data_IF_251270261734
#
_entry.id   IF_251270261734
#
_cell.length_a   1.000
_cell.length_b   1.000
_cell.length_c   1.000
_cell.angle_alpha   90.00
_cell.angle_beta   90.00
_cell.angle_gamma   90.00
#
_symmetry.space_group_name_H-M   'P 1'
#
loop_
_entity.id
_entity.type
_entity.pdbx_description
1 polymer ?
#
# COMPACT_ATOMS: atom_id res chain seq x y z
N UNK A 1 27.89 -42.96 40.45
CA UNK A 1 27.51 -41.66 39.77
C UNK A 1 28.52 -41.57 38.85
N UNK A 2 29.70 -41.66 38.61
CA UNK A 2 30.43 -41.47 37.64
C UNK A 2 29.62 -41.84 36.53
N UNK A 3 29.32 -43.03 35.97
CA UNK A 3 28.81 -43.86 35.13
C UNK A 3 27.50 -43.33 34.48
N UNK A 4 26.87 -42.95 35.26
CA UNK A 4 25.69 -41.88 35.07
C UNK A 4 25.53 -40.91 34.34
N UNK A 5 26.60 -39.63 35.08
CA UNK A 5 27.21 -38.77 34.53
C UNK A 5 27.39 -38.71 33.29
N UNK A 6 28.15 -39.74 32.67
CA UNK A 6 28.38 -39.58 31.68
C UNK A 6 28.17 -40.39 30.45
N UNK A 7 27.09 -41.11 30.81
CA UNK A 7 25.58 -41.27 30.14
C UNK A 7 24.55 -39.91 29.89
N UNK A 8 24.16 -39.75 30.50
CA UNK A 8 23.68 -38.04 30.63
C UNK A 8 24.12 -37.49 29.74
N UNK A 9 25.91 -36.99 29.54
CA UNK A 9 26.59 -36.00 28.93
C UNK A 9 26.61 -36.65 27.61
N UNK A 10 26.74 -37.85 27.21
CA UNK A 10 26.65 -38.24 25.83
C UNK A 10 25.53 -38.20 25.48
N UNK A 11 24.26 -38.36 26.04
CA UNK A 11 23.31 -38.02 25.54
C UNK A 11 22.61 -36.44 25.33
N UNK A 12 23.16 -35.94 25.93
CA UNK A 12 22.83 -34.46 25.55
C UNK A 12 23.74 -33.83 24.70
N UNK A 13 25.14 -34.48 24.10
CA UNK A 13 25.29 -34.19 23.24
C UNK A 13 25.22 -35.07 21.73
N UNK A 14 24.64 -35.67 21.62
CA UNK A 14 23.36 -36.64 20.68
C UNK A 14 22.08 -35.77 20.62
N UNK A 15 21.57 -34.98 21.08
CA UNK A 15 20.71 -33.70 21.29
C UNK A 15 21.54 -32.53 20.99
N UNK A 16 22.22 -31.94 21.30
CA UNK A 16 22.52 -30.72 21.01
C UNK A 16 23.11 -30.72 19.28
N UNK A 17 24.27 -31.27 18.94
CA UNK A 17 25.41 -31.60 18.38
C UNK A 17 24.18 -31.67 16.70
N UNK A 18 23.27 -32.50 16.51
CA UNK A 18 22.54 -32.50 15.85
C UNK A 18 21.21 -31.02 15.36
N UNK A 19 21.13 -30.19 16.66
CA UNK A 19 20.43 -29.25 16.75
C UNK A 19 21.35 -28.26 16.13
N UNK A 20 22.19 -28.00 16.66
CA UNK A 20 23.85 -27.04 16.33
C UNK A 20 23.56 -27.02 14.59
N UNK A 21 24.30 -28.10 14.10
CA UNK A 21 24.01 -28.59 12.56
C UNK A 21 22.30 -28.19 12.15
N UNK A 22 20.93 -28.46 12.47
CA UNK A 22 20.22 -27.87 11.88
C UNK A 22 20.29 -26.57 12.00
N UNK A 23 20.56 -25.93 12.80
CA UNK A 23 20.51 -24.13 12.86
C UNK A 23 21.53 -23.64 12.08
N UNK A 24 22.75 -24.01 11.84
CA UNK A 24 24.07 -23.78 10.91
C UNK A 24 23.44 -24.01 9.73
N UNK A 25 22.48 -25.36 9.06
CA UNK A 25 22.27 -25.30 8.02
C UNK A 25 21.16 -24.22 7.83
N UNK A 26 19.77 -24.40 8.52
CA UNK A 26 19.39 -22.98 8.47
C UNK A 26 19.53 -21.64 8.35
N UNK A 27 20.96 -21.58 8.96
CA UNK A 27 21.57 -20.08 8.63
C UNK A 27 22.21 -19.96 7.31
N UNK A 28 23.09 -21.19 6.90
CA UNK A 28 23.25 -20.75 5.99
C UNK A 28 22.52 -20.99 4.24
N UNK A 29 21.47 -21.09 4.80
CA UNK A 29 20.21 -21.33 3.19
C UNK A 29 19.99 -19.56 3.44
N UNK A 30 20.02 -19.21 4.51
CA UNK A 30 19.83 -17.18 4.32
C UNK A 30 20.25 -16.90 3.22
N UNK A 31 19.70 -15.37 2.47
CA UNK A 31 20.53 -14.96 1.87
C UNK A 31 21.35 -14.01 2.41
N UNK A 32 22.47 -13.84 1.50
CA UNK A 32 22.92 -12.39 2.07
C UNK A 32 22.79 -11.46 2.01
N UNK A 33 22.00 -10.64 1.17
CA UNK A 33 21.43 -9.62 0.55
C UNK A 33 19.63 -9.67 0.23
N UNK A 34 19.17 -9.36 0.66
CA UNK A 34 17.34 -8.84 -0.35
C UNK A 34 17.19 -7.77 -0.61
N UNK A 35 16.12 -7.75 -1.48
CA UNK A 35 15.64 -6.42 -1.88
C UNK A 35 14.36 -6.18 -1.73
N UNK A 36 13.46 -5.21 -0.82
CA UNK A 36 12.53 -4.67 -0.78
C UNK A 36 11.52 -3.51 -1.93
N UNK A 37 10.74 -3.60 -2.66
CA UNK A 37 10.27 -2.28 -2.87
C UNK A 37 9.56 -1.88 -2.23
N UNK A 38 9.31 -0.53 -2.50
CA UNK A 38 8.63 0.05 -1.22
C UNK A 38 7.35 1.09 -1.65
N UNK A 39 7.65 2.15 -1.92
CA UNK A 39 6.07 2.97 -2.50
C UNK A 39 6.61 4.52 -2.23
N UNK A 40 5.59 5.49 -2.11
CA UNK A 40 5.78 7.07 -2.20
C UNK A 40 6.22 7.42 -0.94
N UNK A 41 7.30 8.54 -1.29
CA UNK A 41 6.91 9.04 0.12
C UNK A 41 5.52 10.01 0.69
N UNK A 42 5.76 9.74 1.77
CA UNK A 42 4.34 10.03 2.56
C UNK A 42 3.60 8.51 2.82
N UNK A 43 3.98 7.90 2.59
CA UNK A 43 3.01 6.78 2.08
C UNK A 43 3.54 5.56 3.47
N UNK A 44 2.22 4.74 3.50
CA UNK A 44 2.70 3.68 4.77
C UNK A 44 3.31 2.62 4.02
N UNK A 45 3.69 2.09 3.23
CA UNK A 45 4.52 1.19 2.38
C UNK A 45 6.34 1.53 2.75
N UNK A 46 6.61 2.70 1.99
CA UNK A 46 8.06 2.77 3.01
C UNK A 46 8.15 2.73 4.17
N UNK A 47 7.32 3.12 5.33
CA UNK A 47 7.62 3.01 6.65
C UNK A 47 7.85 1.71 6.63
N UNK A 48 6.73 0.55 6.86
CA UNK A 48 6.61 -0.58 6.84
C UNK A 48 7.62 -1.23 6.15
N UNK A 49 8.11 -1.20 4.81
CA UNK A 49 9.25 -2.08 4.21
C UNK A 49 10.44 -1.56 5.34
N UNK A 50 10.62 -0.51 5.88
CA UNK A 50 11.81 -0.10 6.24
C UNK A 50 11.90 -0.87 7.58
N UNK A 51 10.79 -0.49 8.66
CA UNK A 51 11.30 -1.08 9.77
C UNK A 51 10.85 -2.83 9.73
N UNK A 52 10.51 -3.04 8.36
CA UNK A 52 10.40 -5.03 8.31
C UNK A 52 11.74 -5.19 7.87
N UNK A 53 12.81 -4.39 6.92
CA UNK A 53 14.31 -4.83 6.44
C UNK A 53 15.04 -4.20 7.73
N UNK A 54 14.84 -3.23 8.84
CA UNK A 54 15.49 -3.11 9.90
C UNK A 54 15.24 -4.41 11.08
N UNK A 55 14.23 -5.34 11.16
CA UNK A 55 14.05 -6.05 11.83
C UNK A 55 14.52 -7.40 11.52
N UNK A 56 14.36 -7.44 9.91
CA UNK A 56 15.50 -9.15 9.28
C UNK A 56 16.90 -8.92 9.17
N UNK A 57 17.27 -7.10 8.98
CA UNK A 57 18.49 -7.49 9.34
C UNK A 57 19.19 -7.10 10.75
N UNK A 58 18.20 -7.00 11.32
CA UNK A 58 18.85 -6.94 13.11
C UNK A 58 18.67 -8.37 13.65
N UNK A 59 17.74 -9.57 13.11
CA UNK A 59 17.47 -10.73 13.66
C UNK A 59 18.29 -11.71 13.13
N UNK A 60 18.58 -11.47 11.47
CA UNK A 60 19.30 -12.43 10.70
C UNK A 60 20.82 -12.17 9.98
N UNK A 61 20.94 -10.89 10.06
CA UNK A 61 22.08 -10.75 9.67
C UNK A 61 22.13 -10.46 8.04
N UNK A 62 20.96 -10.11 7.45
CA UNK A 62 20.89 -10.41 6.18
C UNK A 62 20.34 -8.39 5.72
N UNK A 63 21.50 -8.37 4.48
CA UNK A 63 21.65 -6.96 4.00
C UNK A 63 20.28 -6.57 3.30
N UNK A 64 19.61 -5.35 3.49
CA UNK A 64 18.04 -5.04 2.95
C UNK A 64 18.54 -3.77 2.21
N UNK A 65 18.59 -4.21 0.76
CA UNK A 65 18.30 -2.83 -0.16
C UNK A 65 16.92 -2.55 -0.31
N UNK A 66 16.79 -1.33 -0.64
CA UNK A 66 15.57 -0.81 -1.12
C UNK A 66 15.33 -0.37 -2.25
N UNK A 67 14.59 -0.22 -3.27
CA UNK A 67 13.75 -0.06 -4.21
C UNK A 67 12.72 1.47 -4.18
N UNK A 68 12.84 2.47 -4.29
CA UNK A 68 11.55 3.36 -4.39
C UNK A 68 10.85 3.29 -5.57
N UNK A 69 9.25 3.02 -5.26
CA UNK A 69 8.59 3.07 -6.54
C UNK A 69 7.63 4.12 -6.45
N UNK A 70 6.38 4.01 -7.25
CA UNK A 70 5.10 4.66 -7.72
C UNK A 70 3.89 3.73 -6.03
N UNK A 71 4.32 2.60 -6.29
CA UNK A 71 3.40 1.88 -5.34
C UNK A 71 3.02 0.55 -5.93
N UNK A 72 1.95 0.32 -5.84
CA UNK A 72 1.51 -1.40 -5.95
C UNK A 72 1.68 -2.15 -7.20
N UNK A 73 1.60 -1.66 -8.50
CA UNK A 73 1.49 -1.73 -9.67
C UNK A 73 2.96 -2.38 -10.10
N UNK A 74 4.04 -1.01 -9.56
CA UNK A 74 4.98 -0.96 -9.75
C UNK A 74 5.72 -2.09 -8.96
N UNK A 75 5.50 -2.28 -7.89
CA UNK A 75 5.90 -3.20 -7.10
C UNK A 75 5.97 -4.78 -7.60
N UNK A 76 4.56 -5.04 -8.04
CA UNK A 76 4.37 -6.41 -8.57
C UNK A 76 5.28 -6.60 -9.86
N UNK A 77 5.62 -5.59 -10.55
CA UNK A 77 6.37 -5.88 -11.95
C UNK A 77 8.23 -6.01 -11.40
N UNK A 78 8.32 -5.05 -10.27
CA UNK A 78 9.42 -5.50 -9.96
C UNK A 78 9.94 -6.99 -8.73
N UNK A 79 8.89 -7.49 -8.19
CA UNK A 79 8.58 -9.08 -8.34
C UNK A 79 8.60 -10.13 -9.41
N UNK A 80 8.21 -9.42 -10.82
CA UNK A 80 7.58 -10.54 -11.44
C UNK A 80 8.84 -10.62 -12.28
N UNK A 81 10.11 -9.30 -12.83
CA UNK A 81 11.15 -8.81 -13.23
C UNK A 81 12.27 -9.43 -12.61
N UNK A 82 12.04 -10.15 -10.77
CA UNK A 82 13.27 -10.18 -10.49
C UNK A 82 14.41 -9.56 -9.76
N UNK A 83 13.39 -8.20 -9.60
CA UNK A 83 14.23 -7.05 -9.13
C UNK A 83 13.95 -6.62 -7.80
N UNK A 84 13.01 -7.22 -7.15
CA UNK A 84 12.91 -7.42 -5.97
C UNK A 84 12.36 -8.70 -5.49
N UNK A 85 12.85 -8.93 -4.26
CA UNK A 85 12.42 -10.13 -3.21
C UNK A 85 11.16 -10.44 -2.82
N UNK A 86 11.21 -8.83 -2.20
CA UNK A 86 10.06 -8.47 -0.96
C UNK A 86 9.22 -7.24 -1.80
N UNK A 87 7.67 -7.15 -1.76
CA UNK A 87 7.04 -5.51 -1.87
C UNK A 87 6.16 -6.06 -1.41
N UNK A 88 5.53 -4.55 -1.21
CA UNK A 88 4.06 -4.14 -0.21
C UNK A 88 3.32 -4.04 -1.69
N UNK A 89 1.95 -4.60 -1.71
CA UNK A 89 0.76 -4.07 -2.79
C UNK A 89 -0.69 -4.11 -1.93
N UNK A 90 -1.60 -3.53 -2.86
CA UNK A 90 -3.62 -4.14 -2.51
C UNK A 90 -3.63 -5.09 -3.34
N UNK A 91 -4.20 -5.97 -2.74
CA UNK A 91 -4.68 -6.84 -3.12
C UNK A 91 -5.55 -6.59 -4.74
N UNK A 92 -6.53 -5.66 -5.03
CA UNK A 92 -7.21 -5.13 -5.95
C UNK A 92 -6.53 -4.87 -7.59
N UNK A 93 -5.07 -4.71 -7.26
CA UNK A 93 -3.88 -4.77 -8.36
C UNK A 93 -3.86 -5.87 -9.35
N UNK A 94 -3.39 -7.38 -8.41
CA UNK A 94 -3.97 -8.54 -9.50
C UNK A 94 -5.03 -9.09 -9.38
N UNK A 95 -5.85 -8.32 -9.19
CA UNK A 95 -7.65 -8.94 -9.59
C UNK A 95 -8.06 -8.65 -10.53
N UNK A 96 -8.01 -10.06 -11.62
CA UNK A 96 -8.67 -9.74 -12.95
C UNK A 96 -7.56 -9.35 -14.03
N UNK A 97 -6.32 -9.10 -13.58
CA UNK A 97 -5.74 -9.00 -14.25
C UNK A 97 -4.45 -10.09 -14.42
N UNK A 98 -3.72 -10.01 -15.59
CA UNK A 98 -2.31 -11.23 -16.00
C UNK A 98 -2.15 -11.91 -14.14
N UNK A 99 -1.36 -13.23 -14.87
CA UNK A 99 -1.39 -13.98 -13.69
C UNK A 99 0.07 -13.43 -13.29
N UNK A 100 0.64 -13.15 -12.46
CA UNK A 100 1.77 -12.91 -12.07
C UNK A 100 2.46 -13.87 -11.51
N UNK A 101 3.10 -14.93 -12.52
CA UNK A 101 3.59 -15.79 -11.59
C UNK A 101 5.27 -16.27 -11.22
N UNK A 102 5.43 -15.50 -10.93
CA UNK A 102 6.15 -14.77 -9.51
C UNK A 102 5.78 -14.55 -8.18
N UNK A 103 4.46 -13.71 -8.20
CA UNK A 103 3.97 -13.16 -7.25
C UNK A 103 3.31 -13.69 -6.40
N UNK A 104 3.78 -14.12 -4.82
CA UNK A 104 3.32 -14.92 -3.71
C UNK A 104 2.91 -14.30 -2.72
N UNK A 105 1.71 -13.99 -1.88
CA UNK A 105 1.28 -13.15 -1.02
C UNK A 105 1.57 -13.92 -0.11
N UNK A 106 1.92 -13.47 1.08
CA UNK A 106 2.41 -13.86 2.11
C UNK A 106 1.95 -13.64 3.51
N UNK A 107 1.66 -12.73 3.81
CA UNK A 107 0.68 -12.11 5.24
C UNK A 107 0.19 -10.59 4.34
N UNK A 108 -1.09 -10.13 5.54
CA UNK A 108 -1.72 -8.87 5.35
C UNK A 108 -0.87 -8.14 6.42
N UNK A 109 -0.65 -7.11 6.23
CA UNK A 109 0.28 -6.62 6.86
C UNK A 109 -0.80 -5.38 7.58
N UNK A 110 -1.72 -4.60 6.55
CA UNK A 110 -2.44 -3.80 7.53
C UNK A 110 -3.61 -3.12 6.85
N UNK A 111 -4.69 -2.88 7.11
CA UNK A 111 -5.73 -2.54 6.43
C UNK A 111 -5.40 -0.83 5.50
N UNK A 112 -5.65 -0.62 4.28
CA UNK A 112 -5.65 0.43 3.16
C UNK A 112 -6.97 1.10 3.25
N UNK A 113 -7.63 2.25 3.55
CA UNK A 113 -9.06 3.16 3.50
C UNK A 113 -8.40 3.90 2.20
N UNK A 114 -9.79 3.87 1.49
CA UNK A 114 -10.33 4.83 0.59
C UNK A 114 -10.78 6.22 1.04
N UNK A 115 -9.56 7.11 1.11
CA UNK A 115 -10.16 8.75 1.03
C UNK A 115 -10.34 9.45 0.57
N UNK A 116 -11.42 10.27 0.18
CA UNK A 116 -11.72 11.09 -1.05
C UNK A 116 -11.69 12.67 -0.02
N UNK A 117 -11.13 13.20 -0.54
CA UNK A 117 -10.79 14.74 0.15
C UNK A 117 -11.08 15.26 -1.28
N UNK A 118 -12.17 16.58 -1.21
CA UNK A 118 -12.39 17.34 -1.62
C UNK A 118 -12.44 18.68 -1.16
N UNK A 119 -11.67 19.75 -2.17
CA UNK A 119 -12.14 21.11 -1.71
C UNK A 119 -13.27 21.53 -1.15
N UNK A 120 -12.82 22.24 -0.06
CA UNK A 120 -13.83 22.68 0.93
C UNK A 120 -14.90 23.51 0.55
N UNK A 121 -14.41 24.54 -1.05
CA UNK A 121 -14.89 25.59 -1.52
C UNK A 121 -15.49 25.18 -2.95
N UNK A 122 -15.50 23.61 -2.95
CA UNK A 122 -16.15 22.84 -4.05
C UNK A 122 -17.80 22.97 -3.75
N UNK A 123 -18.91 23.79 -4.65
CA UNK A 123 -20.12 24.21 -4.55
C UNK A 123 -21.30 22.62 -4.88
N UNK A 124 -20.39 21.99 -5.46
CA UNK A 124 -21.17 20.54 -5.59
C UNK A 124 -20.61 19.14 -5.01
N UNK A 125 -21.05 18.06 -5.56
CA UNK A 125 -20.45 16.62 -5.20
C UNK A 125 -19.92 16.27 -6.01
N UNK A 126 -18.91 16.03 -6.36
CA UNK A 126 -17.98 16.00 -7.59
C UNK A 126 -18.18 14.10 -8.00
N UNK A 127 -18.96 13.11 -7.22
CA UNK A 127 -19.49 12.24 -7.61
C UNK A 127 -20.98 12.03 -8.31
N UNK A 128 -21.97 12.89 -7.86
CA UNK A 128 -23.46 13.05 -7.86
C UNK A 128 -23.29 14.06 -9.21
N UNK A 129 -22.86 14.78 -8.90
CA UNK A 129 -23.03 16.14 -9.93
C UNK A 129 -22.10 16.73 -10.84
N UNK A 130 -22.49 17.04 -11.93
CA UNK A 130 -21.49 17.81 -12.37
C UNK A 130 -21.53 19.47 -12.77
N UNK A 131 -20.16 19.91 -13.00
CA UNK A 131 -20.10 21.42 -12.23
C UNK A 131 -21.54 21.79 -12.81
N UNK A 132 -22.72 22.61 -13.07
CA UNK A 132 -23.27 23.63 -13.47
C UNK A 132 -23.15 24.55 -14.57
N UNK A 133 -21.67 24.84 -14.42
CA UNK A 133 -21.49 25.95 -15.48
C UNK A 133 -20.44 24.97 -16.60
N UNK A 134 -21.09 23.97 -16.83
CA UNK A 134 -20.10 22.39 -17.46
C UNK A 134 -18.39 22.97 -16.82
N UNK A 135 -17.95 23.54 -16.21
CA UNK A 135 -16.41 23.60 -15.68
C UNK A 135 -16.24 21.86 -15.40
N UNK A 136 -14.79 21.48 -15.94
CA UNK A 136 -14.25 20.43 -15.98
C UNK A 136 -13.68 20.23 -14.39
N UNK A 137 -14.43 19.13 -13.62
CA UNK A 137 -13.77 18.76 -12.49
C UNK A 137 -12.07 17.84 -12.87
N UNK A 138 -11.45 18.75 -11.91
CA UNK A 138 -10.12 17.95 -11.62
C UNK A 138 -9.55 17.19 -10.47
N UNK A 139 -9.51 15.68 -10.53
CA UNK A 139 -9.83 15.06 -10.11
C UNK A 139 -7.90 14.10 -9.70
N UNK A 140 -7.56 14.01 -8.92
CA UNK A 140 -6.19 13.16 -8.33
C UNK A 140 -6.13 11.59 -8.54
N UNK A 141 -5.62 10.81 -9.19
CA UNK A 141 -6.08 9.89 -8.86
C UNK A 141 -4.78 8.45 -8.45
N UNK A 142 -3.71 9.38 -8.09
CA UNK A 142 -2.36 9.04 -7.81
C UNK A 142 -1.66 8.96 -8.96
N UNK A 143 -0.07 8.15 -8.63
CA UNK A 143 0.89 8.53 -9.75
C UNK A 143 0.32 7.33 -10.48
N UNK A 144 1.36 7.63 -11.73
CA UNK A 144 1.27 6.29 -12.43
C UNK A 144 2.00 5.11 -12.33
N UNK A 145 1.38 3.82 -12.01
CA UNK A 145 2.26 2.55 -11.44
C UNK A 145 1.62 2.39 -10.02
N UNK A 146 1.01 3.29 -9.44
CA UNK A 146 0.31 3.00 -8.04
C UNK A 146 -0.61 2.35 -7.90
N UNK A 147 -1.09 1.75 -6.92
CA UNK A 147 -2.66 1.07 -6.44
C UNK A 147 -3.86 2.16 -6.60
N UNK A 148 -3.16 3.43 -5.79
CA UNK A 148 -4.20 4.38 -6.00
C UNK A 148 -4.77 4.97 -7.28
N UNK A 149 -4.14 5.03 -8.38
CA UNK A 149 -4.88 4.43 -10.10
C UNK A 149 -5.75 3.66 -10.23
N UNK A 150 -5.46 2.29 -9.84
CA UNK A 150 -6.47 1.25 -9.74
C UNK A 150 -7.34 1.50 -9.35
N UNK A 151 -7.23 1.70 -7.69
CA UNK A 151 -8.05 2.30 -6.92
C UNK A 151 -9.61 3.09 -7.55
N UNK A 152 -8.53 4.59 -7.31
CA UNK A 152 -9.42 5.86 -8.23
C UNK A 152 -10.31 5.28 -9.75
N UNK A 153 -9.68 4.28 -10.38
CA UNK A 153 -10.17 4.09 -11.90
C UNK A 153 -10.95 2.94 -11.46
N UNK A 154 -11.56 2.55 -10.70
CA UNK A 154 -12.30 1.62 -10.58
C UNK A 154 -13.66 2.32 -10.08
N UNK A 155 -13.14 3.14 -8.87
CA UNK A 155 -14.22 4.04 -8.32
C UNK A 155 -15.09 4.74 -9.52
N UNK A 156 -14.25 5.75 -10.05
CA UNK A 156 -14.54 6.51 -11.56
C UNK A 156 -15.60 5.72 -12.19
N UNK A 157 -15.24 4.49 -12.76
CA UNK A 157 -15.71 3.50 -13.63
C UNK A 157 -17.22 3.05 -12.87
N UNK A 158 -17.23 2.88 -11.94
CA UNK A 158 -18.51 2.50 -11.11
C UNK A 158 -19.67 3.74 -11.11
N UNK A 159 -19.21 4.81 -11.29
CA UNK A 159 -19.98 6.22 -11.41
C UNK A 159 -20.18 6.45 -12.79
N UNK A 160 -19.64 5.81 -13.81
CA UNK A 160 -19.75 6.17 -15.15
C UNK A 160 -19.11 7.43 -15.76
N UNK A 161 -17.96 8.03 -14.26
CA UNK A 161 -17.50 9.29 -14.37
C UNK A 161 -16.51 9.82 -15.60
N UNK A 162 -15.97 8.88 -16.28
CA UNK A 162 -15.30 8.77 -17.55
C UNK A 162 -16.67 9.83 -19.06
N UNK A 163 -17.70 9.59 -18.55
CA UNK A 163 -18.79 10.62 -19.32
C UNK A 163 -19.19 11.93 -19.01
N UNK A 164 -18.77 12.25 -18.25
CA UNK A 164 -18.81 13.58 -17.34
C UNK A 164 -17.42 14.38 -17.56
N UNK A 165 -17.53 15.99 -17.44
CA UNK A 165 -16.43 16.63 -17.69
C UNK A 165 -15.41 16.53 -16.79
N UNK A 166 -14.71 15.42 -16.37
CA UNK A 166 -13.55 15.09 -15.58
C UNK A 166 -12.21 15.10 -16.40
N UNK A 167 -10.96 15.30 -15.78
CA UNK A 167 -10.11 15.62 -15.83
C UNK A 167 -8.83 14.73 -14.93
N UNK A 168 -8.21 13.86 -15.27
CA UNK A 168 -8.07 13.02 -14.16
C UNK A 168 -6.10 13.24 -14.14
N UNK A 169 -5.44 13.41 -13.02
CA UNK A 169 -4.23 13.91 -12.47
C UNK A 169 -3.14 12.60 -12.38
N UNK A 170 -2.54 12.17 -12.78
CA UNK A 170 -1.73 11.04 -12.49
C UNK A 170 -0.48 12.45 -11.54
N UNK A 171 -0.67 12.54 -10.25
CA UNK A 171 0.18 13.07 -9.03
C UNK A 171 0.61 12.35 -7.79
N UNK A 172 1.76 12.34 -7.27
CA UNK A 172 2.36 11.86 -6.34
C UNK A 172 1.84 12.63 -5.37
N UNK A 173 2.03 12.50 -3.97
CA UNK A 173 1.26 12.70 -2.57
C UNK A 173 1.41 14.18 -2.55
N UNK A 174 2.60 14.58 -2.80
CA UNK A 174 3.26 16.07 -2.35
C UNK A 174 2.46 16.74 -3.70
N UNK A 175 2.50 16.64 -4.85
CA UNK A 175 1.68 17.56 -5.70
C UNK A 175 0.24 17.06 -5.56
N UNK A 176 -0.51 16.84 -4.94
CA UNK A 176 -1.76 16.43 -4.59
C UNK A 176 -1.71 17.21 -3.01
N UNK A 177 -1.32 17.16 -2.14
CA UNK A 177 -1.29 18.06 -1.38
C UNK A 177 -1.28 19.46 -1.73
N UNK A 178 -0.58 20.15 -2.20
CA UNK A 178 -0.10 21.35 -3.30
C UNK A 178 -0.98 21.86 -4.22
N UNK A 179 -1.62 20.71 -4.94
CA UNK A 179 -2.55 21.21 -5.49
C UNK A 179 -3.66 21.25 -5.06
N UNK A 180 -4.31 20.47 -4.07
CA UNK A 180 -5.83 20.76 -3.12
C UNK A 180 -5.42 22.27 -2.45
N UNK A 181 -3.81 22.25 -2.11
CA UNK A 181 -4.29 23.86 -1.16
C UNK A 181 -4.57 24.93 -2.13
N UNK A 182 -3.48 25.07 -3.15
CA UNK A 182 -3.52 25.75 -4.47
C UNK A 182 -4.82 25.98 -5.43
N UNK A 183 -6.28 24.74 -5.49
CA UNK A 183 -7.18 25.12 -5.59
C UNK A 183 -7.10 24.47 -7.29
N UNK A 184 -6.06 23.98 -7.48
CA UNK A 184 -5.93 22.89 -8.70
C UNK A 184 -6.17 21.67 -8.98
N UNK A 185 -6.91 21.20 -7.91
CA UNK A 185 -7.64 20.01 -7.90
C UNK A 185 -8.62 20.35 -6.96
N UNK A 186 -10.09 19.40 -7.76
CA UNK A 186 -11.20 19.66 -6.58
C UNK A 186 -11.48 18.57 -5.66
N UNK A 187 -10.46 17.50 -6.32
CA UNK A 187 -10.99 16.05 -5.71
C UNK A 187 -9.88 15.38 -5.56
N UNK A 188 -9.41 14.64 -4.55
CA UNK A 188 -8.15 13.62 -4.31
C UNK A 188 -8.90 12.39 -3.97
N UNK A 189 -8.26 11.26 -4.75
CA UNK A 189 -9.00 9.70 -4.49
C UNK A 189 -7.50 9.43 -3.76
N UNK A 190 -7.27 8.84 -2.02
CA UNK A 190 -6.21 8.54 -1.44
C UNK A 190 -6.38 7.67 -0.87
N UNK A 191 -5.49 6.12 -1.00
CA UNK A 191 -5.56 4.26 -1.28
C UNK A 191 -4.39 4.50 0.08
N UNK A 192 -4.48 4.81 1.43
CA UNK A 192 -3.35 4.46 2.48
C UNK A 192 -4.07 4.07 3.38
N UNK A 193 -3.13 3.53 4.58
CA UNK A 193 -3.69 3.99 5.84
C UNK A 193 -4.05 4.71 6.49
N UNK A 194 -4.86 4.62 7.12
CA UNK A 194 -5.62 6.01 7.51
C UNK A 194 -4.98 6.87 8.07
N UNK A 195 -4.19 6.59 9.45
CA UNK A 195 -2.92 7.38 9.73
C UNK A 195 -1.83 7.55 9.06
N UNK A 196 -1.61 7.46 7.84
CA UNK A 196 -0.21 7.77 7.13
C UNK A 196 -0.14 9.40 6.52
N UNK A 197 1.14 9.56 6.12
CA UNK A 197 1.39 10.89 6.89
C UNK A 197 1.34 11.73 5.61
N UNK A 198 0.28 10.96 4.27
CA UNK A 198 -0.22 12.17 3.34
C UNK A 198 -1.31 12.42 4.01
N UNK A 199 -2.37 11.78 4.99
CA UNK A 199 -3.45 11.70 5.34
C UNK A 199 -3.61 13.31 6.22
N UNK A 200 -2.41 12.75 7.59
CA UNK A 200 -2.14 14.15 8.24
C UNK A 200 -2.02 15.52 7.27
N UNK A 201 -0.90 15.48 6.69
CA UNK A 201 -0.48 16.50 5.74
C UNK A 201 -1.82 17.24 5.26
N UNK A 202 -2.31 16.44 4.33
CA UNK A 202 -3.68 16.94 4.02
C UNK A 202 -4.97 17.15 4.55
N UNK A 203 -5.25 16.97 5.71
CA UNK A 203 -5.66 17.77 6.82
C UNK A 203 -4.88 18.71 7.78
N UNK A 204 -3.96 18.59 7.56
CA UNK A 204 -3.54 20.09 8.32
C UNK A 204 -3.29 21.50 7.71
N UNK A 205 -3.41 21.47 6.29
CA UNK A 205 -4.07 22.49 5.11
C UNK A 205 -4.95 23.26 5.12
N UNK A 206 -5.75 22.02 6.53
CA UNK A 206 -7.31 22.71 6.20
C UNK A 206 -8.25 22.85 4.95
N UNK A 207 -7.74 22.64 3.70
CA UNK A 207 -8.18 23.22 2.54
C UNK A 207 -9.70 22.24 1.93
N UNK A 208 -9.26 20.98 2.79
CA UNK A 208 -10.56 20.05 2.34
C UNK A 208 -11.60 19.87 3.24
N UNK A 209 -12.38 18.61 2.79
CA UNK A 209 -13.35 17.98 3.49
C UNK A 209 -13.29 16.41 3.33
N UNK A 210 -13.72 15.39 4.03
CA UNK A 210 -13.50 14.82 3.49
C UNK A 210 -14.86 13.51 3.22
N UNK A 211 -15.05 13.84 1.94
CA UNK A 211 -16.93 13.09 1.32
C UNK A 211 -16.69 11.44 1.50
N UNK A 212 -17.89 11.20 2.00
CA UNK A 212 -18.25 9.52 1.32
C UNK A 212 -18.47 9.18 -0.21
N UNK A 213 -18.14 7.96 -0.43
CA UNK A 213 -18.37 7.56 -1.43
C UNK A 213 -19.94 6.97 -1.86
N UNK A 214 -20.24 7.55 -2.56
CA UNK A 214 -22.29 7.45 -2.79
C UNK A 214 -22.21 5.89 -3.50
N UNK A 215 -23.21 5.36 -3.04
CA UNK A 215 -23.18 3.50 -3.01
C UNK A 215 -22.41 2.54 -3.31
N UNK A 216 -21.83 2.92 -1.57
CA UNK A 216 -20.66 1.79 -1.54
C UNK A 216 -21.20 0.32 -1.35
N UNK A 217 -22.26 0.13 -0.99
CA UNK A 217 -22.24 -1.52 -0.66
C UNK A 217 -22.86 -1.97 -2.59
N UNK A 218 -22.97 -0.77 -3.07
CA UNK A 218 -23.13 -1.07 -4.78
C UNK A 218 -22.04 -1.35 -5.34
N UNK A 219 -20.82 -0.47 -4.95
CA UNK A 219 -19.40 -0.77 -5.63
C UNK A 219 -18.67 -1.76 -4.78
N UNK A 220 -19.01 -2.32 -3.71
CA UNK A 220 -18.59 -3.49 -3.05
C UNK A 220 -18.81 -4.82 -3.89
N UNK A 221 -20.46 -5.09 -3.78
CA UNK A 221 -20.69 -6.27 -4.28
C UNK A 221 -20.12 -6.44 -5.87
N UNK A 222 -19.92 -5.34 -6.39
CA UNK A 222 -19.21 -6.11 -7.77
C UNK A 222 -17.33 -5.89 -7.97
N UNK A 223 -17.07 -5.18 -6.75
CA UNK A 223 -15.61 -5.51 -6.38
C UNK A 223 -14.89 -5.74 -5.40
N UNK A 224 -15.13 -7.44 -5.12
CA UNK A 224 -15.02 -8.14 -3.82
C UNK A 224 -14.01 -8.12 -2.73
N UNK A 225 -12.30 -7.16 -3.76
CA UNK A 225 -11.49 -6.69 -2.99
C UNK A 225 -11.88 -5.72 -1.73
N UNK A 226 -13.03 -5.10 -1.89
CA UNK A 226 -13.26 -3.39 -0.84
C UNK A 226 -14.32 -4.38 -0.06
N UNK A 227 -14.31 -3.51 1.01
CA UNK A 227 -15.49 -3.54 2.23
C UNK A 227 -15.65 -2.16 2.31
N UNK A 228 -16.87 -2.14 2.98
CA UNK A 228 -17.21 -0.65 3.30
C UNK A 228 -16.26 -0.29 4.50
N UNK A 229 -16.28 0.49 4.89
CA UNK A 229 -15.28 1.06 6.04
C UNK A 229 -15.65 2.90 6.22
N UNK A 230 -16.13 3.25 7.66
CA UNK A 230 -16.06 4.38 8.54
C UNK A 230 -15.99 4.94 9.16
N UNK A 231 -15.04 5.93 8.52
CA UNK A 231 -13.93 6.78 8.91
C UNK A 231 -14.77 7.60 9.89
N UNK A 232 -13.72 7.00 11.73
CA UNK A 232 -14.06 7.73 12.68
C UNK A 232 -14.49 9.52 12.62
N UNK A 233 -15.40 9.52 12.97
CA UNK A 233 -15.25 11.02 13.60
C UNK A 233 -14.16 12.00 14.23
N UNK A 234 -13.78 12.70 14.02
CA UNK A 234 -12.20 13.50 14.56
C UNK A 234 -10.79 12.53 13.39
N UNK A 235 -11.34 11.55 12.56
CA UNK A 235 -9.91 12.05 11.70
C UNK A 235 -9.64 12.86 10.81
#
# INVERSE_FOLDING_TARGET
>A
MKRIAYILFFILLVILIPFGIQQLIRYRQLPDSITIATGLEGGRYKIIAKALGDAIQDKYGIEVDYIDSSGSESNIRYIDEGEADFALFQPNVITGKEIHSNVRMIANVFPEVVVCHVRKDLPYDPFLESSAEGLMTTIAVGEEGSGDVVTSTAILDHFKRASLHTEQLFLNYHEIIEGLEGGAIDLAIVTTEENAPVQEKIAEKGATKIISIPFADSFVARNPDFHNYVIPSGF
#
